data_IF_727522427308
#
_entry.id   IF_727522427308
#
_cell.length_a   1.000
_cell.length_b   1.000
_cell.length_c   1.000
_cell.angle_alpha   90.00
_cell.angle_beta   90.00
_cell.angle_gamma   90.00
#
_symmetry.space_group_name_H-M   'P 1'
#
loop_
_entity.id
_entity.type
_entity.pdbx_description
1 polymer ?
#
# COMPACT_ATOMS: atom_id res chain seq x y z
N UNK A 1 -21.24 -31.45 -48.59
CA UNK A 1 -20.97 -31.77 -47.42
C UNK A 1 -19.41 -31.65 -46.76
N UNK A 2 -18.64 -31.08 -47.25
CA UNK A 2 -17.43 -30.94 -47.09
C UNK A 2 -17.00 -28.97 -46.68
N UNK A 3 -17.95 -27.88 -46.98
CA UNK A 3 -17.75 -27.07 -46.56
C UNK A 3 -18.35 -26.62 -45.01
N UNK A 4 -19.33 -27.59 -44.94
CA UNK A 4 -20.03 -27.41 -42.96
C UNK A 4 -18.62 -27.89 -42.36
N UNK A 5 -17.93 -28.98 -42.36
CA UNK A 5 -16.78 -29.53 -41.87
C UNK A 5 -15.81 -28.08 -41.54
N UNK A 6 -15.33 -27.54 -42.82
CA UNK A 6 -14.48 -26.24 -42.73
C UNK A 6 -14.62 -25.31 -41.67
N UNK A 7 -16.47 -25.02 -41.62
CA UNK A 7 -17.07 -23.92 -41.14
C UNK A 7 -17.55 -24.60 -39.57
N UNK A 8 -17.41 -25.60 -39.35
CA UNK A 8 -16.86 -25.89 -38.19
C UNK A 8 -15.56 -26.26 -37.33
N UNK A 9 -14.85 -26.45 -38.04
CA UNK A 9 -13.78 -26.44 -37.20
C UNK A 9 -12.79 -24.73 -37.35
N UNK A 10 -13.04 -23.84 -37.91
CA UNK A 10 -12.94 -22.69 -37.75
C UNK A 10 -13.56 -21.52 -36.54
N UNK A 11 -14.60 -22.16 -36.36
CA UNK A 11 -15.70 -21.65 -35.09
C UNK A 11 -15.09 -22.54 -33.84
N UNK A 12 -14.82 -24.00 -34.04
CA UNK A 12 -13.86 -24.23 -32.26
C UNK A 12 -12.38 -23.55 -32.35
N UNK A 13 -11.75 -23.26 -33.59
CA UNK A 13 -10.47 -22.95 -33.20
C UNK A 13 -10.84 -21.49 -32.69
N UNK A 14 -11.58 -20.28 -33.09
CA UNK A 14 -11.97 -18.97 -32.70
C UNK A 14 -12.54 -19.27 -31.47
N UNK A 15 -13.73 -20.10 -30.89
CA UNK A 15 -13.91 -20.45 -29.90
C UNK A 15 -12.69 -20.90 -28.30
N UNK A 16 -11.75 -21.70 -28.60
CA UNK A 16 -10.60 -21.80 -28.18
C UNK A 16 -9.79 -21.14 -27.99
N UNK A 17 -9.45 -20.06 -29.07
CA UNK A 17 -8.10 -19.03 -29.03
C UNK A 17 -8.99 -17.73 -27.90
N UNK A 18 -10.28 -17.55 -27.93
CA UNK A 18 -11.04 -16.26 -26.97
C UNK A 18 -10.82 -16.92 -25.68
N UNK A 19 -11.30 -18.26 -25.18
CA UNK A 19 -11.62 -18.83 -24.17
C UNK A 19 -9.55 -18.25 -23.66
N UNK A 20 -8.64 -18.69 -24.53
CA UNK A 20 -7.67 -18.25 -24.01
C UNK A 20 -6.91 -17.80 -23.46
N UNK A 21 -7.59 -16.40 -24.49
CA UNK A 21 -7.20 -14.81 -24.17
C UNK A 21 -8.16 -14.64 -23.10
N UNK A 22 -9.18 -14.67 -22.56
CA UNK A 22 -9.85 -14.27 -21.48
C UNK A 22 -9.28 -14.99 -19.85
N UNK A 23 -8.96 -16.40 -20.20
CA UNK A 23 -8.09 -16.91 -18.84
C UNK A 23 -6.90 -15.99 -19.07
N UNK A 24 -5.92 -15.98 -19.88
CA UNK A 24 -4.61 -15.07 -19.46
C UNK A 24 -4.72 -13.88 -19.33
N UNK A 25 -5.60 -12.97 -20.06
CA UNK A 25 -5.63 -11.82 -19.84
C UNK A 25 -5.74 -11.36 -18.69
N UNK A 26 -7.31 -11.71 -18.11
CA UNK A 26 -7.84 -11.31 -16.79
C UNK A 26 -7.18 -11.37 -15.94
N UNK A 27 -6.02 -12.03 -15.51
CA UNK A 27 -5.52 -12.39 -13.78
C UNK A 27 -4.39 -11.30 -14.17
N UNK A 28 -3.78 -11.33 -15.36
CA UNK A 28 -2.52 -10.53 -15.29
C UNK A 28 -3.23 -8.64 -15.38
N UNK A 29 -3.68 -8.61 -16.03
CA UNK A 29 -4.77 -7.34 -15.64
C UNK A 29 -4.98 -6.65 -14.05
N UNK A 30 -5.42 -7.58 -13.80
CA UNK A 30 -5.88 -7.42 -12.00
C UNK A 30 -4.77 -7.29 -11.80
N UNK A 31 -3.83 -7.89 -11.65
CA UNK A 31 -2.18 -8.06 -11.07
C UNK A 31 -1.66 -6.81 -11.52
N UNK A 32 -1.25 -6.28 -12.86
CA UNK A 32 -0.88 -5.12 -13.18
C UNK A 32 -1.63 -3.93 -12.41
N UNK A 33 -2.51 -3.67 -11.95
CA UNK A 33 -3.69 -3.00 -11.59
C UNK A 33 -3.39 -2.65 -9.87
N UNK A 34 -3.48 -3.78 -9.61
CA UNK A 34 -2.31 -4.43 -7.91
C UNK A 34 -1.44 -3.52 -7.91
N UNK A 35 -0.37 -3.78 -8.92
CA UNK A 35 1.12 -3.84 -9.01
C UNK A 35 1.18 -1.99 -9.04
N UNK A 36 0.40 -1.18 -9.41
CA UNK A 36 0.62 0.10 -10.22
C UNK A 36 -0.54 0.65 -8.68
N UNK A 37 -1.31 0.35 -8.56
CA UNK A 37 -2.08 1.00 -7.08
C UNK A 37 -1.16 1.03 -5.99
N UNK A 38 -0.34 -0.29 -5.76
CA UNK A 38 0.84 -0.53 -4.35
C UNK A 38 1.53 0.63 -5.12
N UNK A 39 2.25 0.86 -6.25
CA UNK A 39 3.18 1.61 -6.53
C UNK A 39 2.66 3.00 -6.17
N UNK A 40 1.40 3.69 -6.24
CA UNK A 40 1.06 4.57 -5.83
C UNK A 40 1.05 5.32 -4.18
N UNK A 41 0.96 4.36 -3.68
CA UNK A 41 0.86 4.51 -2.28
C UNK A 41 2.08 4.81 -1.55
N UNK A 42 3.29 3.54 -2.33
CA UNK A 42 4.83 3.74 -1.80
C UNK A 42 5.10 5.34 -2.48
N UNK A 43 5.36 5.94 -3.56
CA UNK A 43 5.23 6.89 -3.67
C UNK A 43 4.95 7.87 -3.04
N UNK A 44 3.74 7.72 -2.16
CA UNK A 44 2.87 8.75 -1.27
C UNK A 44 3.96 8.58 0.31
N UNK A 45 3.63 7.39 0.59
CA UNK A 45 4.70 7.22 1.85
C UNK A 45 6.06 7.62 1.80
N UNK A 46 6.69 7.21 0.35
CA UNK A 46 8.18 8.12 0.30
C UNK A 46 8.36 9.60 0.35
N UNK A 47 7.47 9.83 -0.20
CA UNK A 47 7.16 11.55 -0.66
C UNK A 47 6.98 12.16 1.18
N UNK A 48 6.30 11.67 2.29
CA UNK A 48 6.20 12.08 3.22
C UNK A 48 7.04 11.33 4.40
N UNK A 49 7.83 10.52 3.93
CA UNK A 49 9.36 10.32 4.57
C UNK A 49 10.25 11.45 4.26
N UNK A 50 10.24 11.43 3.34
CA UNK A 50 11.38 12.18 2.63
C UNK A 50 11.11 14.10 3.61
N UNK A 51 9.46 14.45 3.71
CA UNK A 51 9.52 15.96 3.98
C UNK A 51 9.67 15.98 5.41
N UNK A 52 9.06 14.78 6.10
CA UNK A 52 9.49 14.58 7.41
C UNK A 52 11.20 14.69 7.49
N UNK A 53 11.54 14.36 6.79
CA UNK A 53 13.48 13.99 7.44
C UNK A 53 13.88 15.53 6.89
N UNK A 54 13.18 15.94 6.28
CA UNK A 54 13.94 17.55 5.59
C UNK A 54 13.45 18.49 6.80
N UNK A 55 12.33 18.12 7.37
CA UNK A 55 11.59 19.28 8.35
C UNK A 55 12.64 18.69 9.72
N UNK A 56 13.10 17.96 10.10
CA UNK A 56 13.33 17.38 11.51
C UNK A 56 15.02 17.51 11.20
N UNK A 57 15.74 18.04 10.42
CA UNK A 57 16.98 18.16 9.76
C UNK A 57 16.98 19.93 9.83
N UNK A 58 16.04 20.71 9.75
CA UNK A 58 15.84 22.11 9.43
C UNK A 58 15.35 22.68 10.80
N UNK A 59 14.49 22.15 11.36
CA UNK A 59 14.26 22.79 12.72
C UNK A 59 14.42 22.07 14.17
N UNK A 60 15.55 20.88 13.88
CA UNK A 60 16.23 20.27 14.42
C UNK A 60 15.41 19.88 15.54
N UNK A 61 14.27 19.32 15.25
CA UNK A 61 13.38 18.92 16.23
C UNK A 61 12.72 17.51 15.24
N UNK A 62 12.15 16.57 16.38
CA UNK A 62 11.80 15.60 15.91
C UNK A 62 9.99 15.92 15.59
N UNK A 63 9.64 15.08 14.89
CA UNK A 63 8.01 15.15 14.52
C UNK A 63 7.64 14.34 15.21
N UNK A 64 6.24 15.01 15.78
CA UNK A 64 5.67 13.98 16.95
C UNK A 64 4.24 13.09 16.25
N UNK A 65 4.01 12.19 17.03
CA UNK A 65 2.77 11.17 16.49
C UNK A 65 1.61 12.09 16.28
N UNK A 66 0.72 12.15 15.22
CA UNK A 66 -0.19 12.73 14.72
C UNK A 66 -0.64 12.10 13.69
N UNK A 67 -2.00 12.51 13.48
CA UNK A 67 -3.16 12.21 12.47
C UNK A 67 -3.06 13.13 11.24
N UNK A 68 -2.20 14.48 11.73
CA UNK A 68 -2.48 15.31 10.81
C UNK A 68 -0.81 15.57 10.60
N UNK A 69 -0.49 15.39 9.12
CA UNK A 69 0.33 16.16 8.68
C UNK A 69 0.74 17.50 7.97
N UNK A 70 -0.29 18.45 8.18
CA UNK A 70 -0.78 19.23 7.85
C UNK A 70 0.89 20.16 8.13
N UNK A 71 1.58 20.27 8.97
CA UNK A 71 2.53 20.62 9.22
C UNK A 71 4.20 20.71 8.34
N UNK A 72 3.38 19.60 6.91
CA UNK A 72 4.58 19.23 5.70
C UNK A 72 4.16 20.21 5.20
N UNK A 73 3.02 20.39 4.98
CA UNK A 73 2.62 21.83 3.44
C UNK A 73 2.42 22.73 4.15
N UNK A 74 2.77 24.18 2.96
CA UNK A 74 3.38 23.96 1.89
C UNK A 74 4.50 23.57 2.30
N UNK A 75 5.65 23.99 3.33
CA UNK A 75 6.64 24.22 3.44
C UNK A 75 7.89 22.77 3.04
N UNK A 76 7.45 22.24 3.05
CA UNK A 76 8.09 20.68 2.84
C UNK A 76 7.52 20.04 1.50
N UNK A 77 6.60 20.03 1.83
CA UNK A 77 5.51 18.88 0.75
C UNK A 77 4.67 20.24 -0.19
N UNK A 78 4.89 20.53 -1.62
CA UNK A 78 3.06 21.22 -2.38
C UNK A 78 2.06 20.86 -1.65
N UNK A 79 1.62 19.38 -1.53
CA UNK A 79 0.55 18.57 -0.81
C UNK A 79 0.69 17.55 -0.60
N UNK A 80 0.14 17.49 0.84
CA UNK A 80 -0.21 16.21 1.14
C UNK A 80 -0.65 15.15 0.53
N UNK A 81 0.05 14.00 0.46
CA UNK A 81 -0.81 13.20 -0.55
C UNK A 81 -1.68 12.03 -0.06
N UNK A 82 -2.75 11.89 -0.66
CA UNK A 82 -4.18 11.36 -0.16
C UNK A 82 -3.95 10.17 -0.16
N UNK A 83 -4.30 8.86 0.88
CA UNK A 83 -4.13 7.56 0.66
C UNK A 83 -5.35 7.16 -0.25
N UNK A 84 -4.67 6.49 -1.13
CA UNK A 84 -5.57 6.11 -2.40
C UNK A 84 -6.22 4.72 -2.17
N UNK A 85 -6.19 4.06 -1.01
CA UNK A 85 -6.43 3.00 -0.41
C UNK A 85 -7.47 2.93 0.82
N UNK A 86 -8.09 4.23 1.52
CA UNK A 86 -8.71 4.45 2.31
C UNK A 86 -9.06 6.26 2.67
N UNK A 87 -10.22 6.59 3.27
CA UNK A 87 -10.61 7.56 3.02
C UNK A 87 -9.91 8.04 4.67
N UNK A 88 -9.01 7.49 5.32
CA UNK A 88 -8.54 7.83 6.35
C UNK A 88 -6.56 8.49 6.07
N UNK A 89 -6.39 9.51 5.95
CA UNK A 89 -5.12 10.12 5.55
C UNK A 89 -3.89 9.16 6.21
N UNK A 90 -2.55 9.81 5.88
CA UNK A 90 -1.84 8.95 6.20
C UNK A 90 -1.21 9.34 8.05
N UNK A 91 -0.92 8.28 9.08
CA UNK A 91 -1.06 8.52 10.44
C UNK A 91 0.77 8.07 10.85
N UNK A 92 1.11 9.00 11.75
CA UNK A 92 2.17 9.07 12.16
C UNK A 92 2.49 8.60 13.21
N UNK A 93 2.74 7.45 13.81
CA UNK A 93 2.74 6.65 15.01
C UNK A 93 4.32 6.51 15.41
N UNK A 94 4.46 5.81 16.60
CA UNK A 94 5.99 5.28 17.36
C UNK A 94 5.82 3.33 17.17
N UNK A 95 6.71 2.97 17.29
CA UNK A 95 6.29 1.57 17.53
C UNK A 95 5.66 0.56 18.66
N UNK A 96 4.90 1.52 19.20
CA UNK A 96 3.88 1.07 20.40
C UNK A 96 2.72 1.96 20.08
N UNK A 97 2.50 2.61 19.12
CA UNK A 97 1.42 3.41 18.89
C UNK A 97 1.47 4.77 19.24
N UNK A 98 0.21 5.29 19.07
CA UNK A 98 0.14 7.07 19.43
C UNK A 98 0.23 7.11 20.41
N UNK A 99 1.49 6.81 21.15
CA UNK A 99 1.68 7.82 22.44
C UNK A 99 2.20 9.12 21.98
N UNK A 100 0.66 9.98 22.79
CA UNK A 100 0.88 11.79 22.32
C UNK A 100 2.90 11.88 23.15
N UNK A 101 3.11 12.76 21.92
CA UNK A 101 4.55 13.30 22.52
C UNK A 101 5.72 12.83 22.52
N UNK A 102 6.00 11.51 21.64
CA UNK A 102 6.80 11.07 21.21
C UNK A 102 6.85 11.18 19.75
N UNK A 103 8.37 11.56 19.24
CA UNK A 103 8.61 11.48 17.98
C UNK A 103 8.39 10.13 17.14
N UNK A 104 7.69 10.31 16.09
CA UNK A 104 7.12 9.17 15.46
C UNK A 104 8.07 8.79 15.02
N UNK A 105 8.09 7.55 14.42
CA UNK A 105 8.88 6.33 14.21
C UNK A 105 8.71 5.76 12.63
N UNK A 106 7.25 5.41 12.44
CA UNK A 106 6.95 5.14 11.25
C UNK A 106 5.37 6.10 10.87
N UNK A 107 5.22 6.09 9.46
CA UNK A 107 4.07 6.75 9.08
C UNK A 107 3.48 5.52 8.39
N UNK A 108 2.39 5.62 8.89
CA UNK A 108 1.17 4.49 8.17
C UNK A 108 0.07 5.04 7.31
N UNK A 109 -0.32 4.33 6.19
CA UNK A 109 -1.02 4.49 5.52
C UNK A 109 -2.09 2.90 5.61
N UNK A 110 -3.61 2.83 6.06
CA UNK A 110 -4.72 1.98 5.95
C UNK A 110 -4.91 1.66 4.46
N UNK A 111 -4.79 -0.11 4.46
CA UNK A 111 -5.11 -0.39 3.14
C UNK A 111 -6.90 -0.96 3.18
N UNK A 112 -7.92 -0.08 2.93
CA UNK A 112 -9.21 -0.56 3.14
C UNK A 112 -10.07 -0.81 1.95
N UNK A 113 -9.23 -1.70 0.75
CA UNK A 113 -10.09 -2.42 -0.15
C UNK A 113 -10.61 -3.63 -0.56
N UNK A 114 -11.21 -3.79 -1.15
CA UNK A 114 -11.78 -5.21 -1.51
C UNK A 114 -10.69 -5.82 -1.97
N UNK A 115 -9.41 -5.22 -2.17
CA UNK A 115 -8.09 -5.98 -2.78
C UNK A 115 -6.75 -5.59 -1.59
N UNK A 116 -7.50 -5.48 -0.74
CA UNK A 116 -6.38 -4.59 0.41
C UNK A 116 -5.18 -6.03 0.87
N UNK A 117 -5.62 -7.49 0.65
CA UNK A 117 -5.09 -8.32 0.90
C UNK A 117 -3.36 -8.42 -0.11
N UNK A 118 -4.31 -8.06 -1.51
CA UNK A 118 -3.50 -8.26 -2.54
C UNK A 118 -2.83 -6.91 -2.93
N UNK A 119 -3.21 -5.74 -2.44
CA UNK A 119 -2.32 -4.68 -2.57
C UNK A 119 -1.00 -4.55 -1.30
N UNK A 120 -1.09 -5.17 -0.25
CA UNK A 120 -0.48 -5.20 0.39
C UNK A 120 0.71 -6.19 0.56
N UNK A 121 0.66 -7.36 -0.03
CA UNK A 121 1.24 -8.60 -0.40
C UNK A 121 2.21 -7.65 -1.85
N UNK A 122 1.31 -6.86 -2.74
CA UNK A 122 2.47 -6.71 -3.61
C UNK A 122 3.33 -5.25 -3.31
N UNK A 123 3.35 -4.56 -2.22
CA UNK A 123 3.68 -3.67 -1.44
C UNK A 123 4.88 -3.96 -0.71
N UNK A 124 4.25 -5.23 0.38
CA UNK A 124 5.48 -6.08 0.80
C UNK A 124 6.50 -6.35 -0.21
N UNK A 125 6.42 -6.73 -1.02
CA UNK A 125 7.29 -7.70 -2.23
C UNK A 125 7.98 -5.96 -2.87
N UNK A 126 7.50 -5.32 -2.87
CA UNK A 126 8.07 -3.80 -3.49
C UNK A 126 8.88 -3.45 -2.18
N UNK A 127 8.61 -3.52 -1.64
CA UNK A 127 9.25 -2.63 -0.22
C UNK A 127 10.47 -3.96 -0.12
N UNK A 128 10.93 -4.46 -0.56
CA UNK A 128 11.82 -5.91 -0.25
C UNK A 128 11.44 -6.94 0.85
N UNK A 129 9.91 -7.03 1.43
CA UNK A 129 10.12 -7.62 2.14
C UNK A 129 9.66 -8.86 1.75
N UNK A 130 8.68 -10.47 2.17
CA UNK A 130 7.96 -11.25 2.11
C UNK A 130 6.78 -11.34 1.34
N UNK A 131 7.00 -12.20 0.19
CA UNK A 131 5.92 -12.22 -0.80
C UNK A 131 4.20 -11.68 -0.55
N UNK A 132 4.32 -12.75 0.81
CA UNK A 132 2.77 -12.50 1.61
C UNK A 132 3.58 -11.00 3.11
N UNK A 133 2.34 -10.23 2.99
CA UNK A 133 2.08 -9.23 4.16
C UNK A 133 2.19 -10.21 5.74
N UNK A 134 3.62 -9.48 6.28
CA UNK A 134 3.69 -10.33 7.39
C UNK A 134 2.64 -9.73 8.45
N UNK A 135 2.01 -10.98 9.69
CA UNK A 135 0.88 -10.52 10.29
C UNK A 135 1.94 -10.41 11.43
N UNK A 136 1.94 -9.19 12.26
CA UNK A 136 3.43 -8.66 12.97
C UNK A 136 2.71 -7.52 13.85
N UNK A 137 3.59 -7.18 15.29
CA UNK A 137 3.71 -5.77 15.74
C UNK A 137 4.64 -4.81 15.11
N UNK A 138 3.91 -3.77 14.83
CA UNK A 138 4.96 -2.59 13.74
C UNK A 138 5.92 -2.56 14.70
N UNK A 139 6.14 -2.77 15.86
CA UNK A 139 8.02 -2.55 16.94
C UNK A 139 8.39 -3.79 16.56
N UNK A 140 8.16 -4.85 15.31
CA UNK A 140 8.76 -6.16 15.02
C UNK A 140 9.13 -5.46 13.29
N UNK A 141 9.05 -4.56 12.73
CA UNK A 141 9.19 -3.81 11.70
C UNK A 141 10.69 -3.64 11.50
N UNK A 142 11.24 -4.34 10.74
CA UNK A 142 12.79 -3.97 10.23
C UNK A 142 12.71 -3.26 8.83
N UNK A 143 12.22 -3.92 8.01
CA UNK A 143 12.65 -3.16 6.87
C UNK A 143 12.10 -1.57 6.80
N UNK A 144 12.88 -0.95 6.15
CA UNK A 144 12.35 0.64 6.09
C UNK A 144 10.85 1.16 5.00
N UNK A 145 10.31 -0.07 4.63
CA UNK A 145 9.18 -0.02 3.85
C UNK A 145 8.39 -0.89 3.40
N UNK A 146 6.74 -1.11 2.99
CA UNK A 146 6.83 -2.59 3.44
C UNK A 146 5.07 -2.44 3.82
N UNK A 147 4.86 -3.27 4.05
CA UNK A 147 2.94 -3.74 4.50
C UNK A 147 2.92 -4.58 5.07
N UNK A 148 2.09 -4.65 6.23
CA UNK A 148 2.23 -5.60 7.12
C UNK A 148 0.43 -5.95 7.51
N UNK A 149 -0.18 -6.95 8.02
CA UNK A 149 -1.38 -7.49 8.61
C UNK A 149 -1.35 -6.99 10.26
N UNK A 150 -1.59 -6.05 10.66
CA UNK A 150 -1.42 -5.59 11.79
C UNK A 150 -2.04 -6.70 12.98
N UNK A 151 -1.36 -6.96 14.14
CA UNK A 151 -2.23 -7.45 15.52
C UNK A 151 -2.19 -6.95 16.56
N UNK A 152 -2.57 -5.30 16.37
CA UNK A 152 -2.99 -4.16 17.35
C UNK A 152 -3.55 -3.58 17.02
N UNK A 153 -4.66 -3.07 17.86
CA UNK A 153 -5.46 -1.58 17.30
C UNK A 153 -3.96 -0.41 17.51
N UNK A 154 -4.10 0.83 16.50
CA UNK A 154 -3.19 1.82 16.31
C UNK A 154 -4.01 2.89 15.91
N UNK A 155 -3.38 4.01 16.45
CA UNK A 155 -4.37 5.38 16.14
C UNK A 155 -5.32 5.58 16.42
N UNK A 156 -5.63 5.22 17.80
CA UNK A 156 -7.45 5.13 18.50
C UNK A 156 -7.91 5.00 17.57
N UNK A 157 -7.74 3.78 16.90
CA UNK A 157 -9.27 2.39 16.12
C UNK A 157 -8.40 3.28 14.98
N UNK A 158 -8.15 4.13 13.91
CA UNK A 158 -7.64 4.34 12.84
C UNK A 158 -7.06 3.20 12.01
N UNK A 159 -6.60 2.00 12.75
CA UNK A 159 -5.78 1.35 12.48
C UNK A 159 -6.15 -0.33 13.46
N UNK A 160 -7.39 -1.41 12.98
CA UNK A 160 -7.54 -2.00 13.89
C UNK A 160 -6.86 -3.77 13.69
N UNK A 161 -7.57 -4.79 14.44
CA UNK A 161 -6.38 -5.65 14.51
C UNK A 161 -7.07 -6.61 13.56
N UNK A 162 -5.99 -6.84 12.46
CA UNK A 162 -6.38 -8.05 10.97
C UNK A 162 -6.71 -6.86 10.12
N UNK A 163 -6.09 -5.84 9.86
CA UNK A 163 -6.15 -4.65 9.03
C UNK A 163 -5.17 -4.72 8.56
N UNK A 164 -4.77 -4.35 7.17
CA UNK A 164 -3.70 -4.26 6.10
C UNK A 164 -3.17 -2.85 6.51
N UNK A 165 -1.84 -2.32 6.41
CA UNK A 165 -1.42 -1.34 6.53
C UNK A 165 0.31 -0.83 6.04
N UNK A 166 0.26 -0.39 4.94
CA UNK A 166 1.33 -0.01 4.13
C UNK A 166 1.97 1.17 5.34
N UNK A 167 3.10 0.95 5.20
CA UNK A 167 4.46 1.64 6.26
C UNK A 167 5.84 2.24 5.29
N UNK A 168 5.79 2.97 6.06
CA UNK A 168 7.39 3.80 5.48
C UNK A 168 8.44 4.18 7.28
N UNK A 169 9.38 3.57 7.58
CA UNK A 169 9.98 3.95 8.62
C UNK A 169 10.78 5.58 8.07
N UNK A 170 10.74 6.29 9.18
CA UNK A 170 11.39 7.75 9.86
C UNK A 170 12.65 7.67 10.58
#
# INVERSE_FOLDING_TARGET
>A
MSQILLGIIGVTIFIISAIAGVSYLGPTFMQSTTDSEAGVGLQGLSQISMAIHLREMETQSATEVGFNLDGLAPDYLPEIPENPFSAIDPILVTGVGTLAQRPGEFVLMPVETANAQQICNSISRQGGGSDVAPNIFISEIVEPLGCFRSKKEYAGGAVNIGDFVAYVRI
#
